data_IF_289164251033
#
_entry.id   IF_289164251033
#
_cell.length_a   1.000
_cell.length_b   1.000
_cell.length_c   1.000
_cell.angle_alpha   90.00
_cell.angle_beta   90.00
_cell.angle_gamma   90.00
#
_symmetry.space_group_name_H-M   'P 1'
#
loop_
_entity.id
_entity.type
_entity.pdbx_description
1 polymer ?
#
# COMPACT_ATOMS: atom_id res chain seq x y z
N UNK A 1 -10.55 -13.67 0.71
CA UNK A 1 -9.98 -12.35 0.22
C UNK A 1 -10.73 -11.41 1.14
N UNK A 2 -11.88 -11.65 1.86
CA UNK A 2 -12.44 -10.53 2.63
C UNK A 2 -12.06 -10.06 3.54
N UNK A 3 -10.76 -10.92 4.14
CA UNK A 3 -10.17 -10.07 5.05
C UNK A 3 -8.74 -9.23 4.94
N UNK A 4 -8.57 -9.62 3.77
CA UNK A 4 -7.67 -8.68 3.05
C UNK A 4 -8.01 -7.03 2.66
N UNK A 5 -9.60 -7.09 2.15
CA UNK A 5 -9.93 -5.98 1.84
C UNK A 5 -10.77 -5.26 3.17
N UNK A 6 -10.46 -6.17 3.88
CA UNK A 6 -10.97 -4.90 5.64
C UNK A 6 -9.56 -4.46 5.86
N UNK A 7 -8.99 -5.08 5.76
CA UNK A 7 -7.58 -4.76 6.65
C UNK A 7 -7.03 -3.50 5.92
N UNK A 8 -6.89 -3.51 4.43
CA UNK A 8 -6.48 -2.65 3.45
C UNK A 8 -8.02 -0.96 3.48
N UNK A 9 -8.96 -1.75 3.46
CA UNK A 9 -10.19 -0.43 4.03
C UNK A 9 -9.85 -0.06 4.90
N UNK A 10 -9.32 -0.33 6.17
CA UNK A 10 -8.99 0.23 7.06
C UNK A 10 -8.12 1.06 7.06
N UNK A 11 -6.14 0.66 6.18
CA UNK A 11 -5.47 1.41 5.92
C UNK A 11 -5.58 2.72 5.30
N UNK A 12 -6.46 2.54 3.83
CA UNK A 12 -7.64 3.69 2.98
C UNK A 12 -7.56 4.86 4.04
N UNK A 13 -8.60 3.86 4.88
CA UNK A 13 -8.92 5.24 5.85
C UNK A 13 -8.70 6.15 6.78
N UNK A 14 -6.94 5.32 6.72
CA UNK A 14 -6.43 6.01 7.87
C UNK A 14 -5.50 6.75 7.33
N UNK A 15 -5.28 6.59 6.41
CA UNK A 15 -4.51 7.51 5.56
C UNK A 15 -4.88 8.29 4.93
N UNK A 16 -6.31 8.85 4.71
CA UNK A 16 -7.24 9.46 4.30
C UNK A 16 -7.16 10.50 5.47
N UNK A 17 -7.73 9.91 6.54
CA UNK A 17 -7.92 10.87 7.86
C UNK A 17 -6.64 11.64 8.19
N UNK A 18 -5.19 11.00 7.95
CA UNK A 18 -3.83 11.86 8.54
C UNK A 18 -3.64 12.78 7.06
N UNK A 19 -4.12 12.35 6.42
CA UNK A 19 -3.67 13.04 5.01
C UNK A 19 -2.07 12.73 4.63
N UNK A 20 -2.22 11.17 4.45
CA UNK A 20 -0.71 10.53 4.30
C UNK A 20 -1.01 10.64 2.43
N UNK A 21 0.05 10.86 2.14
CA UNK A 21 -0.35 11.30 0.27
C UNK A 21 -0.19 9.45 0.22
N UNK A 22 -0.95 9.09 -0.97
CA UNK A 22 -1.40 8.02 -1.37
C UNK A 22 -2.05 7.63 -2.37
N UNK A 23 -1.69 6.39 -3.08
CA UNK A 23 -2.29 6.49 -4.79
C UNK A 23 -2.91 4.94 -4.67
N UNK A 24 -4.03 5.14 -5.22
CA UNK A 24 -4.81 3.70 -6.04
C UNK A 24 -5.59 2.67 -4.83
N UNK A 25 -5.82 3.46 -3.57
CA UNK A 25 -6.32 2.49 -3.04
C UNK A 25 -7.87 2.25 -3.03
N UNK A 26 -8.47 2.76 -4.03
CA UNK A 26 -9.96 2.77 -4.12
C UNK A 26 -9.84 1.80 -5.27
N UNK A 27 -8.91 1.99 -6.04
CA UNK A 27 -8.91 0.47 -7.50
C UNK A 27 -8.68 -0.58 -7.01
N UNK A 28 -7.75 -0.93 -5.78
CA UNK A 28 -6.94 -1.77 -5.19
C UNK A 28 -7.99 -2.83 -4.25
N UNK A 29 -9.11 -1.91 -3.58
CA UNK A 29 -10.15 -2.51 -2.78
C UNK A 29 -11.26 -3.00 -3.89
N UNK A 30 -11.26 -2.03 -4.84
CA UNK A 30 -12.37 -2.67 -5.51
C UNK A 30 -12.14 -4.18 -6.53
N UNK A 31 -10.54 -4.13 -7.19
CA UNK A 31 -9.61 -5.43 -7.68
C UNK A 31 -9.82 -6.75 -6.42
N UNK A 32 -9.29 -6.45 -5.13
CA UNK A 32 -9.56 -6.88 -3.99
C UNK A 32 -10.73 -7.83 -3.81
N UNK A 33 -11.86 -7.31 -3.85
CA UNK A 33 -13.03 -7.31 -3.52
C UNK A 33 -13.41 -8.51 -4.95
N UNK A 34 -13.17 -8.13 -6.52
CA UNK A 34 -13.95 -9.19 -7.34
C UNK A 34 -12.84 -10.06 -7.63
N UNK A 35 -11.38 -10.11 -6.91
CA UNK A 35 -10.70 -11.15 -7.30
C UNK A 35 -11.17 -12.83 -6.81
N UNK A 36 -11.01 -13.91 -7.30
CA UNK A 36 -12.13 -15.68 -7.38
C UNK A 36 -11.02 -16.19 -7.45
N UNK A 37 -9.55 -15.64 -6.97
CA UNK A 37 -8.53 -16.76 -6.92
C UNK A 37 -8.08 -17.60 -5.81
N UNK A 38 -7.49 -18.73 -5.66
CA UNK A 38 -7.88 -19.46 -4.29
C UNK A 38 -7.04 -18.74 -4.03
N UNK A 39 -5.71 -18.39 -3.95
CA UNK A 39 -4.65 -17.65 -3.00
C UNK A 39 -4.40 -15.84 -4.03
N UNK A 40 -3.59 -15.15 -2.97
CA UNK A 40 -3.22 -13.87 -3.22
C UNK A 40 -1.43 -13.84 -2.20
N UNK A 41 -0.59 -13.63 -3.54
CA UNK A 41 0.60 -13.35 -2.86
C UNK A 41 0.55 -11.83 -2.73
N UNK A 42 1.60 -11.59 -1.44
CA UNK A 42 1.78 -10.34 -1.17
C UNK A 42 3.43 -9.94 -1.71
N UNK A 43 3.49 -9.16 -2.14
CA UNK A 43 4.71 -8.09 -2.27
C UNK A 43 4.95 -6.70 -2.29
N UNK A 44 6.17 -6.44 -2.19
CA UNK A 44 6.32 -4.72 -2.38
C UNK A 44 7.21 -4.11 -3.22
N UNK A 45 7.16 -3.03 -3.51
CA UNK A 45 8.24 -2.29 -4.27
C UNK A 45 8.51 -1.39 -3.65
N UNK A 46 9.74 -0.75 -2.86
CA UNK A 46 10.41 0.30 -2.38
C UNK A 46 10.78 1.39 -2.96
N UNK A 47 10.15 2.82 -3.64
CA UNK A 47 10.44 3.59 -4.29
C UNK A 47 10.54 4.81 -3.62
N UNK A 48 10.87 4.53 -2.36
CA UNK A 48 11.03 5.52 -1.54
C UNK A 48 12.11 6.50 -1.75
N UNK A 49 13.17 6.01 -2.34
CA UNK A 49 14.74 6.99 -2.58
C UNK A 49 14.28 7.72 -4.02
N UNK A 50 13.15 7.33 -5.05
CA UNK A 50 13.15 7.97 -6.54
C UNK A 50 11.78 8.74 -6.38
N UNK A 51 10.73 7.87 -6.70
CA UNK A 51 9.30 8.29 -6.21
C UNK A 51 9.26 8.93 -4.98
N UNK A 52 9.27 8.38 -3.70
CA UNK A 52 8.80 8.71 -2.55
C UNK A 52 7.81 7.72 -2.04
N UNK A 53 7.60 7.01 -2.53
CA UNK A 53 6.20 6.14 -2.98
C UNK A 53 7.33 4.22 -2.26
N UNK A 54 6.52 3.95 -0.73
CA UNK A 54 6.02 2.00 -0.71
C UNK A 54 4.95 1.69 -1.64
N UNK A 55 5.06 0.57 -2.52
CA UNK A 55 3.86 -0.10 -2.94
C UNK A 55 3.42 -1.49 -2.92
N UNK A 56 2.29 -1.52 -2.32
CA UNK A 56 1.96 -2.77 -1.62
C UNK A 56 1.37 -3.71 -2.87
N UNK A 57 2.16 -4.67 -3.59
CA UNK A 57 1.30 -5.54 -4.12
C UNK A 57 0.80 -6.73 -3.95
N UNK A 58 -0.22 -6.83 -4.84
CA UNK A 58 -1.19 -7.67 -4.98
C UNK A 58 -0.85 -9.02 -6.10
N UNK A 59 -0.22 -10.20 -5.97
CA UNK A 59 -0.63 -11.21 -7.08
C UNK A 59 -1.11 -12.38 -6.86
N UNK A 60 -1.37 -12.99 -8.03
CA UNK A 60 -1.94 -14.76 -8.18
C UNK A 60 -0.52 -15.28 -8.33
N UNK A 61 -0.30 -16.05 -6.90
CA UNK A 61 0.88 -17.04 -7.97
C UNK A 61 1.02 -17.97 -9.02
N UNK A 62 -0.33 -18.47 -8.82
CA UNK A 62 -0.69 -19.67 -10.19
C UNK A 62 -0.53 -18.63 -11.85
N UNK A 63 -0.47 -17.53 -11.59
CA UNK A 63 -0.23 -16.81 -13.35
C UNK A 63 0.87 -16.09 -12.77
N UNK A 64 1.52 -16.05 -11.93
CA UNK A 64 2.52 -14.88 -11.55
C UNK A 64 2.11 -13.34 -12.33
N UNK A 65 1.05 -12.61 -11.69
CA UNK A 65 0.03 -11.67 -12.56
C UNK A 65 0.18 -10.71 -10.98
N UNK A 66 -0.02 -9.32 -11.34
CA UNK A 66 -0.44 -8.22 -10.37
C UNK A 66 -1.58 -8.20 -10.94
N UNK A 67 -2.30 -8.47 -9.35
CA UNK A 67 -3.99 -8.33 -9.62
C UNK A 67 -3.99 -7.07 -8.90
N UNK A 68 -3.27 -6.48 -8.28
CA UNK A 68 -3.65 -4.97 -7.63
C UNK A 68 -2.27 -4.28 -7.30
N UNK A 69 -2.12 -3.17 -7.00
CA UNK A 69 -1.41 -2.42 -6.07
C UNK A 69 -1.82 -1.12 -5.52
N UNK A 70 -1.43 -0.69 -4.66
CA UNK A 70 -1.25 0.87 -4.26
C UNK A 70 -0.19 1.48 -3.61
N UNK A 71 -0.10 2.95 -3.13
CA UNK A 71 0.83 2.91 -3.23
C UNK A 71 1.16 3.89 -1.88
N UNK A 72 1.73 4.01 -0.79
CA UNK A 72 1.92 5.47 0.16
C UNK A 72 2.83 5.93 0.16
N UNK A 73 2.85 7.36 0.47
CA UNK A 73 4.10 8.29 0.93
C UNK A 73 3.76 8.17 2.61
N UNK A 74 5.85 8.34 2.88
CA UNK A 74 5.53 8.27 4.45
C UNK A 74 5.23 9.88 4.53
N UNK A 75 4.14 9.95 5.73
CA UNK A 75 3.86 11.23 6.29
C UNK A 75 5.38 12.33 6.71
N UNK A 76 5.15 13.52 6.01
CA UNK A 76 6.76 14.39 6.58
C UNK A 76 6.66 14.44 8.08
N UNK A 77 5.91 14.54 9.25
CA UNK A 77 5.72 14.05 10.50
C UNK A 77 6.89 13.62 11.29
N UNK A 78 7.64 13.51 10.56
CA UNK A 78 8.86 13.02 11.70
C UNK A 78 10.58 13.08 10.91
N UNK A 79 10.51 14.13 11.05
CA UNK A 79 12.52 14.89 10.95
C UNK A 79 12.44 15.64 12.09
N UNK A 80 12.07 15.00 13.35
CA UNK A 80 12.48 15.73 14.32
C UNK A 80 13.36 14.29 15.40
N UNK A 81 14.59 14.12 15.05
CA UNK A 81 15.74 13.61 15.63
C UNK A 81 17.27 13.59 14.51
N UNK A 82 18.16 13.69 14.49
CA UNK A 82 19.36 14.33 15.58
C UNK A 82 19.73 15.90 14.96
N UNK A 83 19.20 17.48 15.75
CA UNK A 83 20.28 18.25 15.90
C UNK A 83 21.34 17.70 17.27
N UNK A 84 22.64 17.39 17.16
CA UNK A 84 23.10 17.17 17.71
C UNK A 84 24.64 16.92 17.07
N UNK A 85 25.54 17.56 17.19
CA UNK A 85 26.08 18.41 18.15
C UNK A 85 27.99 19.23 17.11
N UNK A 86 28.08 19.98 17.28
CA UNK A 86 29.68 20.77 16.50
C UNK A 86 30.78 19.98 16.97
#
# INVERSE_FOLDING_TARGET
MHRLVGIYGRRERIAQRSGQPSIGFDRALEELRTFSGPELALGFIDDRGRGGFYFQLFFDPATMSVVTCFGIKPSTSTLTQEVGGS
#
